data_IF_174471635659
#
_entry.id   IF_174471635659
#
_cell.length_a   1.000
_cell.length_b   1.000
_cell.length_c   1.000
_cell.angle_alpha   90.00
_cell.angle_beta   90.00
_cell.angle_gamma   90.00
#
_symmetry.space_group_name_H-M   'P 1'
#
loop_
_entity.id
_entity.type
_entity.pdbx_description
1 polymer ?
#
# COMPACT_ATOMS: atom_id res chain seq x y z
N UNK A 1 -14.32 -4.42 -16.37
CA UNK A 1 -12.87 -4.26 -15.96
C UNK A 1 -12.33 -2.96 -15.68
N UNK A 2 -11.98 -2.55 -14.25
CA UNK A 2 -10.89 -1.17 -14.97
C UNK A 2 -9.79 -1.79 -14.99
N UNK A 3 -9.54 -0.29 -16.22
CA UNK A 3 -7.77 -0.70 -16.95
C UNK A 3 -6.66 -0.29 -16.01
N UNK A 4 -5.46 -0.31 -16.29
CA UNK A 4 -4.50 0.06 -16.23
C UNK A 4 -4.21 1.94 -16.88
N UNK A 5 -4.15 2.71 -15.30
CA UNK A 5 -3.59 3.88 -15.88
C UNK A 5 -2.10 4.22 -15.86
N UNK A 6 -1.80 4.69 -16.94
CA UNK A 6 -0.33 4.77 -17.60
C UNK A 6 -0.01 6.56 -16.38
N UNK A 7 1.04 6.23 -16.18
CA UNK A 7 1.34 7.72 -15.21
C UNK A 7 2.74 8.09 -15.68
N UNK A 8 2.69 9.22 -15.69
CA UNK A 8 4.47 10.12 -16.17
C UNK A 8 4.59 10.72 -14.59
N UNK A 9 4.98 9.84 -13.73
CA UNK A 9 5.34 10.54 -12.38
C UNK A 9 5.97 12.32 -12.41
N UNK A 10 5.43 12.98 -11.23
CA UNK A 10 5.13 14.29 -11.21
C UNK A 10 5.98 14.78 -9.85
N UNK A 11 6.84 14.86 -8.77
CA UNK A 11 7.78 15.02 -8.00
C UNK A 11 6.76 15.90 -7.44
N UNK A 12 6.53 17.12 -7.70
CA UNK A 12 6.33 18.34 -7.28
C UNK A 12 4.58 18.03 -7.07
N UNK A 13 3.85 17.39 -7.87
CA UNK A 13 2.38 16.80 -7.80
C UNK A 13 2.44 16.17 -6.45
N UNK A 14 3.23 14.90 -6.46
CA UNK A 14 3.70 13.95 -5.42
C UNK A 14 3.53 14.48 -4.35
N UNK A 15 4.24 15.94 -4.30
CA UNK A 15 4.42 16.46 -2.89
C UNK A 15 3.23 16.82 -2.71
N UNK A 16 2.44 17.63 -3.41
CA UNK A 16 1.28 18.51 -3.25
C UNK A 16 0.21 17.36 -2.49
N UNK A 17 0.62 16.36 -3.46
CA UNK A 17 -1.39 15.39 -2.75
C UNK A 17 -0.47 14.67 -1.42
N UNK A 18 0.53 14.42 -0.96
CA UNK A 18 1.79 14.25 0.32
C UNK A 18 0.67 15.18 1.48
N UNK A 19 0.88 16.59 0.82
CA UNK A 19 0.67 17.59 2.17
C UNK A 19 -1.14 17.50 2.15
N UNK A 20 -1.89 16.71 1.03
CA UNK A 20 -3.10 16.57 0.71
C UNK A 20 -3.08 15.40 2.27
N UNK A 21 -2.74 14.17 1.60
CA UNK A 21 -3.15 13.55 2.63
C UNK A 21 -2.49 13.52 4.15
N UNK A 22 -1.54 14.43 4.60
CA UNK A 22 -1.55 14.50 5.91
C UNK A 22 -2.99 15.77 6.76
N UNK A 23 -3.20 16.05 5.70
CA UNK A 23 -4.63 17.02 5.71
C UNK A 23 -5.22 16.32 6.27
N UNK A 24 -5.70 14.83 5.18
CA UNK A 24 -6.83 14.36 5.65
C UNK A 24 -6.80 13.43 6.85
N UNK A 25 -5.16 12.75 7.54
CA UNK A 25 -5.04 11.67 8.59
C UNK A 25 -5.00 13.17 9.58
N UNK A 26 -5.06 14.10 9.62
CA UNK A 26 -5.29 15.01 10.79
C UNK A 26 -7.17 15.77 10.88
N UNK A 27 -7.76 15.97 9.71
CA UNK A 27 -9.11 15.95 9.77
C UNK A 27 -10.25 15.31 10.53
N UNK A 28 -10.10 14.08 11.07
CA UNK A 28 -10.72 13.18 11.67
C UNK A 28 -10.19 12.18 12.51
N UNK A 29 -10.98 11.56 13.54
CA UNK A 29 -10.37 10.46 14.22
C UNK A 29 -10.35 9.03 13.71
N UNK A 30 -11.41 9.17 12.65
CA UNK A 30 -11.33 7.55 12.07
C UNK A 30 -11.60 8.21 10.60
N UNK A 31 -11.16 7.60 9.88
CA UNK A 31 -11.24 7.56 8.22
C UNK A 31 -11.89 6.50 7.71
N UNK A 32 -13.05 6.78 6.92
CA UNK A 32 -13.34 5.66 6.20
C UNK A 32 -13.14 5.36 5.04
N UNK A 33 -13.12 3.51 4.59
CA UNK A 33 -12.64 3.32 3.61
C UNK A 33 -12.86 3.75 1.97
N UNK A 34 -14.06 4.03 2.07
CA UNK A 34 -14.85 3.91 1.65
C UNK A 34 -15.20 5.54 0.67
N UNK A 35 -15.63 5.91 1.85
CA UNK A 35 -16.09 7.57 1.91
C UNK A 35 -14.52 8.44 1.80
N UNK A 36 -13.11 8.57 2.46
CA UNK A 36 -12.16 9.02 2.99
C UNK A 36 -10.85 8.69 1.51
N UNK A 37 -10.92 7.36 2.30
CA UNK A 37 -9.25 6.68 1.78
C UNK A 37 -9.33 6.43 0.52
N UNK A 38 -10.50 5.79 -0.30
CA UNK A 38 -10.49 5.63 -1.63
C UNK A 38 -10.81 6.18 -1.87
N UNK A 39 -11.32 7.52 -2.11
CA UNK A 39 -11.46 8.71 -2.99
C UNK A 39 -10.43 9.24 -3.17
N UNK A 40 -9.50 9.44 -1.87
CA UNK A 40 -8.11 10.11 -1.88
C UNK A 40 -7.51 9.34 -2.48
N UNK A 41 -7.11 8.21 -2.23
CA UNK A 41 -5.78 7.34 -3.19
C UNK A 41 -6.40 7.73 -4.79
N UNK A 42 -7.78 7.56 -5.43
CA UNK A 42 -7.91 7.25 -6.60
C UNK A 42 -7.50 8.66 -7.24
N UNK A 43 -8.02 9.95 -6.67
CA UNK A 43 -7.66 11.13 -7.07
C UNK A 43 -5.78 11.87 -7.10
N UNK A 44 -5.08 11.08 -5.95
CA UNK A 44 -4.04 11.34 -5.91
C UNK A 44 -2.95 10.16 -6.45
N UNK A 45 -2.97 10.66 -8.04
CA UNK A 45 -2.38 9.56 -9.03
C UNK A 45 -1.07 9.16 -8.28
N UNK A 46 -0.36 10.60 -8.49
CA UNK A 46 1.15 10.45 -8.07
C UNK A 46 1.65 9.59 -7.07
N UNK A 47 1.10 10.38 -5.87
CA UNK A 47 1.26 9.24 -4.23
C UNK A 47 0.74 8.02 -5.04
N UNK A 48 -0.26 7.58 -5.10
CA UNK A 48 -0.78 6.13 -4.99
C UNK A 48 0.86 5.56 -6.01
N UNK A 49 1.25 5.73 -7.01
CA UNK A 49 2.02 5.51 -7.94
C UNK A 49 3.29 5.56 -7.06
N UNK A 50 3.36 6.45 -5.80
CA UNK A 50 5.15 6.70 -5.37
C UNK A 50 4.75 5.65 -4.37
N UNK A 51 3.96 5.02 -4.19
CA UNK A 51 3.28 4.10 -2.96
C UNK A 51 3.97 2.93 -3.51
N UNK A 52 3.71 2.37 -4.18
CA UNK A 52 4.33 1.30 -5.32
C UNK A 52 5.73 1.05 -5.68
N UNK A 53 6.34 2.34 -6.20
CA UNK A 53 7.77 2.84 -6.10
C UNK A 53 8.61 2.61 -4.78
N UNK A 54 8.07 2.85 -3.63
CA UNK A 54 8.57 2.32 -1.92
C UNK A 54 8.36 1.03 -1.58
N UNK A 55 7.51 0.41 -1.98
CA UNK A 55 7.21 -0.45 -1.31
C UNK A 55 7.30 -2.11 -2.05
N UNK A 56 7.28 -1.58 -3.37
CA UNK A 56 7.52 -2.66 -4.27
C UNK A 56 9.02 -3.44 -4.43
N UNK A 57 8.96 -4.57 -3.98
CA UNK A 57 10.26 -4.86 -4.57
C UNK A 57 10.70 -5.00 -5.80
N UNK A 58 12.26 -4.09 -6.04
CA UNK A 58 12.73 -3.71 -6.99
C UNK A 58 11.80 -3.22 -8.27
N UNK A 59 10.38 -2.44 -7.71
CA UNK A 59 9.78 -1.32 -8.53
C UNK A 59 10.44 -0.27 -8.67
N UNK A 60 11.00 -0.31 -9.69
CA UNK A 60 11.53 1.04 -10.38
C UNK A 60 10.34 2.09 -10.39
N UNK A 61 10.20 2.98 -11.22
CA UNK A 61 9.20 4.30 -11.08
C UNK A 61 8.01 3.07 -11.78
N UNK A 62 6.97 3.21 -10.65
CA UNK A 62 6.20 2.69 -11.01
C UNK A 62 4.95 3.51 -11.73
N UNK A 63 4.71 3.09 -13.10
CA UNK A 63 4.27 3.71 -14.39
C UNK A 63 2.61 3.32 -14.89
N UNK A 64 1.91 2.22 -13.89
CA UNK A 64 0.95 1.79 -13.95
C UNK A 64 0.06 1.53 -12.87
N UNK A 65 -1.12 2.27 -12.46
CA UNK A 65 -1.90 1.81 -11.21
C UNK A 65 -3.61 1.87 -11.88
N UNK A 66 -4.17 0.58 -11.22
CA UNK A 66 -5.57 0.43 -11.29
C UNK A 66 -6.19 0.19 -10.03
N UNK A 67 -7.71 1.24 -9.74
CA UNK A 67 -8.21 0.50 -9.02
C UNK A 67 -9.21 -0.18 -9.16
N UNK A 68 -10.00 -0.50 -7.57
CA UNK A 68 -10.80 -1.61 -7.76
C UNK A 68 -10.71 -2.65 -8.83
N UNK A 69 -9.71 -3.64 -8.86
CA UNK A 69 -9.00 -4.44 -9.77
C UNK A 69 -9.53 -5.55 -9.96
N UNK A 70 -10.56 -5.79 -10.42
CA UNK A 70 -11.04 -7.27 -10.39
C UNK A 70 -9.87 -8.46 -10.35
N UNK A 71 -9.30 -9.36 -9.89
CA UNK A 71 -8.57 -10.45 -10.09
C UNK A 71 -9.35 -12.00 -10.42
N UNK A 72 -10.59 -12.26 -9.83
CA UNK A 72 -11.01 -13.58 -10.30
C UNK A 72 -12.45 -13.31 -9.39
N UNK A 73 -13.65 -14.04 -10.09
CA UNK A 73 -14.89 -13.80 -9.32
C UNK A 73 -15.18 -12.59 -8.56
N UNK A 74 -15.03 -12.95 -7.08
CA UNK A 74 -15.25 -12.21 -6.36
C UNK A 74 -14.43 -11.12 -5.74
N UNK A 75 -13.13 -11.38 -6.18
CA UNK A 75 -12.34 -10.87 -5.84
C UNK A 75 -11.62 -9.77 -6.53
N UNK A 76 -11.54 -8.55 -5.96
CA UNK A 76 -10.83 -7.00 -6.21
C UNK A 76 -9.85 -6.52 -5.30
N UNK A 77 -9.11 -6.09 -5.76
CA UNK A 77 -8.15 -5.58 -4.84
C UNK A 77 -8.28 -3.91 -4.93
N UNK A 78 -8.18 -3.25 -4.23
CA UNK A 78 -8.27 -1.70 -3.61
C UNK A 78 -7.47 -0.79 -4.69
N UNK A 79 -5.90 -1.42 -4.87
CA UNK A 79 -4.91 -0.40 -5.79
C UNK A 79 -4.04 -1.55 -5.92
N UNK A 80 -3.82 -1.79 -7.68
CA UNK A 80 -2.52 -2.50 -8.08
C UNK A 80 -2.05 -1.42 -8.65
N UNK A 81 -0.46 -1.51 -8.20
CA UNK A 81 0.42 -0.45 -9.00
C UNK A 81 1.63 -1.46 -9.17
N UNK A 82 1.75 -0.75 -10.56
CA UNK A 82 2.51 -1.67 -11.01
C UNK A 82 3.82 -0.62 -11.83
N UNK A 83 4.98 -1.68 -12.36
CA UNK A 83 5.98 -1.11 -13.76
C UNK A 83 5.74 -2.10 -14.83
N UNK A 84 6.25 -1.66 -15.98
CA UNK A 84 6.30 -2.49 -17.54
C UNK A 84 7.17 -4.36 -17.40
N UNK A 85 8.41 -4.10 -16.37
CA UNK A 85 8.31 -5.00 -16.17
C UNK A 85 7.88 -6.43 -15.66
N UNK A 86 6.83 -6.07 -14.85
CA UNK A 86 5.60 -6.89 -14.40
C UNK A 86 5.84 -6.99 -12.95
N UNK A 87 5.96 -6.23 -11.93
CA UNK A 87 6.74 -6.43 -11.22
C UNK A 87 5.03 -5.15 -10.12
N UNK A 88 4.22 -5.57 -8.98
CA UNK A 88 3.50 -5.28 -8.52
C UNK A 88 3.61 -5.09 -7.27
N UNK A 89 2.39 -4.15 -6.73
CA UNK A 89 2.03 -3.80 -5.65
C UNK A 89 0.87 -3.78 -5.34
N UNK A 90 0.32 -5.13 -4.78
CA UNK A 90 -1.35 -5.01 -4.59
C UNK A 90 -1.54 -4.43 -2.57
N UNK A 91 -2.08 -3.23 -2.65
CA UNK A 91 -2.90 -2.49 -1.81
C UNK A 91 -4.15 -3.27 -1.49
N UNK A 92 -4.04 -3.08 -0.02
CA UNK A 92 -5.82 -3.60 0.65
C UNK A 92 -5.61 -2.03 1.57
N UNK A 93 -6.74 -1.41 1.52
CA UNK A 93 -7.23 -0.32 2.16
C UNK A 93 -8.18 -0.28 3.41
N UNK A 94 -8.01 -0.49 4.70
CA UNK A 94 -8.66 -0.59 5.55
C UNK A 94 -9.09 0.69 5.93
N UNK A 95 -10.18 0.65 7.07
CA UNK A 95 -10.47 1.89 7.96
C UNK A 95 -9.36 2.91 8.96
N UNK A 96 -9.16 4.02 8.49
CA UNK A 96 -8.21 4.43 9.49
C UNK A 96 -8.46 4.47 10.95
N UNK A 97 -9.35 3.75 11.86
CA UNK A 97 -9.79 3.81 12.88
C UNK A 97 -8.55 3.50 13.68
N UNK A 98 -8.13 4.14 14.45
CA UNK A 98 -6.96 3.64 15.74
C UNK A 98 -7.05 2.13 16.44
N UNK A 99 -8.15 1.62 16.59
CA UNK A 99 -8.13 0.19 17.29
C UNK A 99 -8.32 -0.69 15.72
N UNK A 100 -8.31 -0.27 14.60
CA UNK A 100 -8.02 -1.17 13.88
C UNK A 100 -7.12 -2.23 13.52
N UNK A 101 -5.91 -2.26 14.07
CA UNK A 101 -4.46 -2.82 13.52
C UNK A 101 -5.06 -3.70 15.15
N UNK A 102 -5.11 -3.16 16.33
CA UNK A 102 -4.80 -4.06 17.34
C UNK A 102 -6.24 -3.22 18.65
N UNK A 103 -6.94 -4.25 19.13
CA UNK A 103 -7.67 -4.01 19.75
C UNK A 103 -7.72 -4.58 21.69
N UNK A 104 -8.36 -4.06 21.82
CA UNK A 104 -8.22 -4.53 23.95
C UNK A 104 -9.55 -5.11 23.93
N UNK A 105 -9.32 -6.66 24.66
CA UNK A 105 -10.29 -7.49 24.52
C UNK A 105 -10.71 -7.95 26.18
N UNK A 106 -11.63 -7.14 26.57
CA UNK A 106 -12.52 -7.42 28.19
C UNK A 106 -10.83 -7.03 29.05
N UNK A 107 -10.72 -7.97 29.87
CA UNK A 107 -9.88 -7.77 31.21
C UNK A 107 -8.55 -8.28 30.75
N UNK A 108 -8.18 -8.49 29.22
CA UNK A 108 -6.50 -8.89 28.84
C UNK A 108 -5.51 -7.84 29.12
N UNK A 109 -4.83 -7.94 29.08
CA UNK A 109 -3.62 -6.76 29.90
C UNK A 109 -3.02 -6.82 28.43
N UNK A 110 -2.90 -7.95 27.37
CA UNK A 110 -2.35 -7.71 26.31
C UNK A 110 -3.41 -7.26 24.80
N UNK A 111 -3.45 -6.65 23.86
CA UNK A 111 -4.45 -6.44 22.66
C UNK A 111 -4.16 -7.78 22.08
N UNK A 112 -5.27 -7.92 21.01
CA UNK A 112 -5.46 -8.72 20.03
C UNK A 112 -5.30 -7.76 18.49
N UNK A 113 -5.14 -9.32 17.73
CA UNK A 113 -5.12 -8.52 16.35
C UNK A 113 -6.66 -7.80 16.31
N UNK A 114 -6.82 -6.85 15.78
CA UNK A 114 -8.27 -6.07 15.30
C UNK A 114 -8.86 -7.38 13.69
N UNK A 115 -9.96 -7.42 13.78
CA UNK A 115 -10.79 -7.94 12.67
C UNK A 115 -10.74 -7.19 11.98
N UNK A 116 -10.53 -6.07 11.77
CA UNK A 116 -9.70 -5.19 10.44
C UNK A 116 -8.67 -5.81 9.81
N UNK A 117 -7.56 -5.68 10.80
CA UNK A 117 -6.67 -6.76 10.11
C UNK A 117 -6.55 -7.62 9.96
N UNK A 118 -7.11 -9.06 10.24
CA UNK A 118 -7.52 -9.84 9.98
C UNK A 118 -8.12 -10.07 8.77
N UNK A 119 -8.76 -9.17 8.55
CA UNK A 119 -9.59 -9.58 7.51
C UNK A 119 -9.05 -9.13 5.93
N UNK A 120 -8.62 -7.72 6.00
CA UNK A 120 -6.98 -7.08 5.13
C UNK A 120 -6.46 -8.42 4.98
N UNK A 121 -5.66 -8.89 5.93
CA UNK A 121 -4.65 -9.78 6.03
C UNK A 121 -5.43 -11.00 5.27
N UNK A 122 -6.05 -11.66 5.17
CA UNK A 122 -6.63 -12.66 4.91
C UNK A 122 -7.25 -12.42 3.51
N UNK A 123 -7.52 -11.35 2.79
CA UNK A 123 -7.66 -11.20 1.47
C UNK A 123 -6.66 -10.62 0.52
N UNK A 124 -5.04 -10.43 1.25
CA UNK A 124 -4.33 -10.39 0.18
C UNK A 124 -3.43 -11.91 0.64
N UNK A 125 -3.67 -12.77 1.63
CA UNK A 125 -3.36 -13.91 1.11
C UNK A 125 -4.34 -15.03 0.05
N UNK A 126 -5.34 -14.39 0.04
CA UNK A 126 -6.41 -15.04 -1.07
C UNK A 126 -5.95 -14.91 -2.49
N UNK A 127 -5.76 -12.85 -2.49
CA UNK A 127 -4.81 -12.53 -3.75
C UNK A 127 -3.96 -13.75 -4.39
N UNK A 128 -2.69 -13.78 -3.29
CA UNK A 128 -1.52 -14.34 -3.37
C UNK A 128 -2.01 -15.97 -4.05
N UNK A 129 -2.53 -16.66 -3.16
CA UNK A 129 -3.12 -18.24 -4.30
C UNK A 129 -4.06 -17.97 -5.51
N UNK A 130 -4.62 -16.67 -5.51
CA UNK A 130 -4.51 -16.54 -7.34
C UNK A 130 -4.22 -16.06 -7.97
N UNK A 131 -2.65 -15.72 -7.37
CA UNK A 131 -1.70 -15.01 -8.61
C UNK A 131 -0.85 -15.72 -8.51
N UNK A 132 -0.20 -16.72 -7.52
CA UNK A 132 0.47 -18.28 -7.98
C UNK A 132 -0.58 -19.16 -8.94
N UNK A 133 -1.56 -19.14 -9.14
CA UNK A 133 -2.07 -20.00 -10.48
C UNK A 133 -2.07 -19.34 -11.39
N UNK A 134 -1.39 -17.85 -11.50
CA UNK A 134 -1.39 -16.75 -12.66
C UNK A 134 -1.27 -17.80 -14.20
N UNK A 135 -0.30 -18.54 -13.82
CA UNK A 135 0.54 -19.29 -15.28
C UNK A 135 -1.12 -20.42 -16.00
N UNK A 136 -2.08 -20.59 -14.91
CA UNK A 136 -2.87 -21.29 -15.56
C UNK A 136 -3.85 -20.88 -16.03
N UNK A 137 -3.83 -19.28 -15.61
CA UNK A 137 -5.02 -18.24 -15.93
C UNK A 137 -5.01 -17.48 -17.00
N UNK A 138 -6.05 -17.80 -17.96
CA UNK A 138 -6.18 -17.06 -19.76
C UNK A 138 -5.98 -15.68 -19.37
N UNK A 139 -6.89 -15.58 -18.49
CA UNK A 139 -7.77 -13.98 -17.76
C UNK A 139 -6.65 -13.51 -17.12
N UNK A 140 -5.97 -13.28 -16.37
CA UNK A 140 -4.78 -12.45 -15.87
C UNK A 140 -3.48 -12.89 -16.64
N UNK A 141 -3.43 -13.70 -17.35
CA UNK A 141 -2.13 -13.80 -18.16
C UNK A 141 -2.58 -12.73 -19.43
N UNK A 142 -3.83 -12.73 -19.43
CA UNK A 142 -4.27 -11.42 -20.57
C UNK A 142 -3.96 -10.10 -19.96
N UNK A 143 -4.25 -9.80 -18.73
CA UNK A 143 -4.65 -8.44 -17.94
C UNK A 143 -2.50 -8.02 -17.95
N UNK A 144 -1.70 -9.30 -17.29
CA UNK A 144 -0.61 -8.56 -17.19
C UNK A 144 0.51 -9.27 -17.99
N UNK A 145 0.26 -10.09 -19.04
CA UNK A 145 0.84 -10.25 -20.04
C UNK A 145 1.27 -11.43 -20.33
N UNK A 146 2.05 -12.23 -20.75
CA UNK A 146 2.29 -14.04 -20.44
C UNK A 146 3.73 -14.05 -19.57
N UNK A 147 4.07 -15.19 -18.78
CA UNK A 147 5.27 -15.01 -17.91
C UNK A 147 5.25 -14.91 -16.80
N UNK A 148 6.53 -14.84 -16.19
CA UNK A 148 5.99 -14.52 -14.25
C UNK A 148 5.87 -13.23 -14.05
N UNK A 149 4.99 -13.23 -12.49
CA UNK A 149 4.86 -11.54 -12.37
C UNK A 149 5.64 -11.32 -11.10
N UNK A 150 5.98 -10.38 -10.43
CA UNK A 150 6.72 -10.06 -9.17
C UNK A 150 5.56 -9.56 -8.15
N UNK A 151 5.32 -9.90 -7.57
CA UNK A 151 4.64 -9.18 -6.66
C UNK A 151 4.78 -9.20 -4.87
N UNK A 152 4.33 -7.73 -4.09
CA UNK A 152 4.07 -7.56 -2.56
C UNK A 152 2.57 -7.27 -2.29
N UNK A 153 2.90 -7.61 -1.03
CA UNK A 153 0.85 -7.13 -0.63
C UNK A 153 1.69 -6.25 0.32
N UNK A 154 0.58 -5.25 0.13
CA UNK A 154 0.45 -3.84 1.49
C UNK A 154 -0.64 -3.95 2.07
N UNK A 155 -0.84 -3.99 3.07
CA UNK A 155 -1.80 -3.95 3.72
C UNK A 155 -1.61 -2.34 4.60
N UNK A 156 -2.67 -1.67 4.24
CA UNK A 156 -2.95 -0.05 4.78
C UNK A 156 -3.76 0.31 6.22
N UNK A 157 -3.74 0.32 7.29
CA UNK A 157 -4.73 0.23 8.27
C UNK A 157 -4.48 1.04 9.39
N UNK A 158 -5.77 1.66 9.81
CA UNK A 158 -5.29 2.04 10.81
C UNK A 158 -4.80 3.54 11.25
N UNK A 159 -4.67 4.11 12.25
CA UNK A 159 -4.14 5.09 12.71
C UNK A 159 -2.56 4.90 13.79
N UNK A 160 -1.72 5.56 14.06
CA UNK A 160 -0.28 5.05 14.77
C UNK A 160 -0.83 5.61 16.52
N UNK A 161 -1.70 6.54 16.23
CA UNK A 161 -2.17 6.87 17.64
C UNK A 161 -3.05 6.05 18.61
N UNK A 162 -3.46 5.16 17.85
CA UNK A 162 -3.89 4.02 18.92
C UNK A 162 -3.15 2.81 19.04
N UNK A 163 -2.01 2.94 19.06
CA UNK A 163 -0.76 1.92 19.31
C UNK A 163 0.10 2.44 20.44
N UNK A 164 0.72 1.52 20.90
CA UNK A 164 1.85 2.03 22.13
C UNK A 164 2.98 1.64 21.07
N UNK A 165 4.03 1.69 21.92
CA UNK A 165 5.24 0.97 21.36
C UNK A 165 5.45 -0.71 20.99
N UNK A 166 4.72 -1.09 22.18
CA UNK A 166 5.01 -2.02 22.30
C UNK A 166 4.02 -2.78 20.95
N UNK A 167 3.07 -2.11 20.35
CA UNK A 167 2.09 -2.69 19.49
C UNK A 167 2.95 -2.32 18.33
N UNK A 168 3.46 -1.20 18.02
CA UNK A 168 4.00 -0.62 16.75
C UNK A 168 5.02 -1.91 16.81
N UNK A 169 5.69 -2.35 18.04
CA UNK A 169 7.28 -3.47 17.61
C UNK A 169 6.01 -4.85 17.18
N UNK A 170 4.97 -5.32 17.29
CA UNK A 170 4.20 -6.41 17.38
C UNK A 170 3.73 -6.16 15.54
N UNK A 171 3.30 -4.95 15.31
CA UNK A 171 2.93 -4.67 13.45
C UNK A 171 4.44 -5.12 13.25
N UNK A 172 5.77 -4.65 13.25
CA UNK A 172 6.83 -4.39 12.64
C UNK A 172 7.14 -5.87 12.61
N UNK A 173 6.80 -6.74 13.44
CA UNK A 173 7.47 -8.21 13.24
C UNK A 173 6.75 -8.89 13.02
N UNK A 174 5.22 -8.86 12.65
CA UNK A 174 4.50 -8.75 11.85
C UNK A 174 4.77 -8.76 10.14
N UNK A 175 5.13 -8.03 9.61
CA UNK A 175 5.48 -7.22 8.48
C UNK A 175 6.54 -8.01 8.23
N UNK A 176 7.80 -7.97 8.84
CA UNK A 176 9.23 -8.83 8.54
C UNK A 176 9.47 -9.87 8.83
N UNK A 177 8.21 -11.04 9.43
CA UNK A 177 8.33 -12.31 9.71
C UNK A 177 7.65 -13.13 8.57
N UNK A 178 6.27 -12.62 8.50
CA UNK A 178 5.29 -13.53 7.84
C UNK A 178 5.60 -13.34 6.04
N UNK A 179 5.48 -13.90 5.82
CA UNK A 179 6.05 -14.43 4.72
C UNK A 179 5.32 -15.49 3.89
N UNK A 180 4.53 -15.19 3.26
CA UNK A 180 3.42 -16.43 2.22
C UNK A 180 4.18 -16.72 1.04
N UNK A 181 4.17 -17.74 0.49
CA UNK A 181 5.22 -18.35 -0.75
C UNK A 181 5.93 -17.43 -1.04
N UNK A 182 6.71 -17.02 -0.32
CA UNK A 182 8.27 -16.58 -0.71
C UNK A 182 8.01 -14.72 -0.40
N UNK A 183 6.41 -13.76 -0.94
CA UNK A 183 5.65 -13.05 -0.69
C UNK A 183 5.59 -12.00 0.79
N UNK A 184 6.32 -11.32 0.51
CA UNK A 184 6.17 -10.57 1.99
C UNK A 184 4.81 -9.74 1.57
N UNK A 185 4.06 -9.87 2.48
CA UNK A 185 2.83 -9.01 3.43
C UNK A 185 3.47 -7.22 4.02
N UNK A 186 3.30 -6.55 3.37
CA UNK A 186 3.65 -5.09 4.60
C UNK A 186 2.62 -4.98 4.94
N UNK A 187 2.65 -5.13 6.50
CA UNK A 187 1.45 -4.31 7.39
C UNK A 187 1.50 -3.01 7.89
N UNK A 188 0.94 -1.74 7.45
CA UNK A 188 1.66 -0.42 8.33
C UNK A 188 0.34 0.25 8.38
N UNK A 189 0.33 1.40 9.08
CA UNK A 189 -0.57 2.59 9.54
C UNK A 189 -0.88 3.58 8.16
N UNK A 190 -1.76 4.20 8.16
CA UNK A 190 -1.84 5.48 7.27
C UNK A 190 -0.69 6.48 7.48
N UNK A 191 -0.48 6.76 9.43
CA UNK A 191 0.62 7.83 9.91
C UNK A 191 1.90 7.19 9.29
N UNK A 192 1.90 5.77 9.29
CA UNK A 192 3.72 4.98 8.86
C UNK A 192 3.88 5.42 7.81
N UNK A 193 2.58 5.11 6.57
CA UNK A 193 2.94 5.71 5.37
C UNK A 193 3.30 6.86 4.83
N UNK A 194 2.95 7.71 5.40
CA UNK A 194 3.20 8.83 5.18
C UNK A 194 4.27 9.73 5.73
N UNK A 195 4.53 9.12 6.81
CA UNK A 195 5.82 9.06 7.53
C UNK A 195 7.54 8.72 6.36
N UNK A 196 7.22 7.16 6.30
CA UNK A 196 7.79 6.87 4.60
C UNK A 196 7.88 7.65 3.95
N UNK A 197 6.88 7.70 3.43
CA UNK A 197 7.04 8.18 2.06
C UNK A 197 7.44 9.97 1.57
N UNK A 198 7.08 10.83 2.92
CA UNK A 198 7.67 12.36 3.35
C UNK A 198 9.70 12.19 3.26
N UNK A 199 9.88 10.76 4.26
CA UNK A 199 11.20 10.90 4.65
C UNK A 199 12.18 10.93 2.95
N UNK A 200 11.67 10.03 2.22
CA UNK A 200 12.24 9.30 0.83
C UNK A 200 11.84 10.47 0.05
N UNK A 201 10.88 11.31 -0.21
CA UNK A 201 11.11 12.11 -1.12
C UNK A 201 11.52 13.54 -0.48
N UNK A 202 11.74 13.49 0.74
CA UNK A 202 12.52 14.72 0.92
C UNK A 202 14.19 14.06 0.96
N UNK A 203 14.77 13.07 0.79
CA UNK A 203 15.74 12.57 0.91
C UNK A 203 16.27 12.71 -0.81
N UNK A 204 15.42 12.37 -1.51
CA UNK A 204 15.40 12.18 -3.33
C UNK A 204 15.59 13.86 -3.41
N UNK A 205 15.07 14.93 -3.08
CA UNK A 205 14.87 16.82 -3.17
C UNK A 205 16.19 16.92 -2.96
N UNK A 206 16.63 16.84 -1.68
CA UNK A 206 17.99 16.87 -1.12
C UNK A 206 19.19 16.03 -1.68
N UNK A 207 19.16 15.20 -2.51
CA UNK A 207 20.23 14.40 -3.72
C UNK A 207 20.12 14.86 -4.89
N UNK A 208 19.08 15.87 -5.07
CA UNK A 208 18.94 16.57 -6.71
C UNK A 208 19.03 17.84 -6.32
N UNK A 209 19.51 18.57 -4.98
CA UNK A 209 19.82 20.01 -4.94
C UNK A 209 21.47 19.88 -4.87
N UNK A 210 21.88 18.98 -4.48
CA UNK A 210 23.47 18.66 -4.29
C UNK A 210 24.21 18.58 -5.44
N UNK A 211 23.64 17.80 -6.63
CA UNK A 211 23.60 17.47 -8.14
C UNK A 211 23.48 18.90 -8.78
N UNK A 212 22.57 19.67 -8.56
CA UNK A 212 22.37 21.20 -9.64
C UNK A 212 23.41 21.87 -9.09
N UNK A 213 23.98 22.19 -7.79
CA UNK A 213 25.13 22.63 -7.45
C UNK A 213 26.37 22.36 -7.63
N UNK A 214 27.06 21.13 -7.49
CA UNK A 214 28.06 20.84 -7.61
C UNK A 214 28.61 20.76 -9.52
N UNK A 215 27.69 21.08 -10.17
CA UNK A 215 28.13 21.48 -11.54
C UNK A 215 28.39 22.67 -12.07
N UNK A 216 28.61 23.68 -10.57
CA UNK A 216 29.33 25.29 -11.33
C UNK A 216 30.85 25.25 -11.45
#
# INVERSE_FOLDING_TARGET
>A
MKDFHTIAFDPQKCSQELDEFRKLLDSKDILSEQDDLQPFFERSLHLTSYVGTTFGLNIGIARQVAYQFELLGDYSADVVIGNRERQFCWVELENGDPKAVLAKVADRATKEWGRRLEHGFSQLVDWFYLLDDFKNNDRLQRNFGYGHIDFVGLLLIGHTRGLDDHDIRRLRWCTRKVIIDSHPIICMTFDQLYHDLKDRLDLYSAAFKLETQGGS
#
